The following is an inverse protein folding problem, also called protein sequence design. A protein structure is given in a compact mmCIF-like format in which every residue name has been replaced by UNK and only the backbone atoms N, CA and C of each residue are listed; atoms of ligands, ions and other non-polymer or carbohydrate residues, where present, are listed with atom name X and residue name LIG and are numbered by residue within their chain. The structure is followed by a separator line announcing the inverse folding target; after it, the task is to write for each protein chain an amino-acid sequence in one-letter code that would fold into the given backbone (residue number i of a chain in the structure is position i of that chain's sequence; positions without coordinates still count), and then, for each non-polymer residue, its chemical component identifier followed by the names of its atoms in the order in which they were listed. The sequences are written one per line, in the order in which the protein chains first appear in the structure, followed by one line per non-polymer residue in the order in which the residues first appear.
data_IF_884331723518
#
_entry.id   IF_884331723518
#
_cell.length_a   1.000
_cell.length_b   1.000
_cell.length_c   1.000
_cell.angle_alpha   90.00
_cell.angle_beta   90.00
_cell.angle_gamma   90.00
#
_symmetry.space_group_name_H-M   'P 1'
#
loop_
_entity.id
_entity.type
_entity.pdbx_description
1 polymer ?
#
# COMPACT_ATOMS: atom_id res chain seq x y z
N UNK A 1 44.27 -25.30 3.37
CA UNK A 1 42.92 -24.32 4.15
C UNK A 1 43.23 -23.30 5.51
N UNK A 2 43.89 -23.14 5.42
CA UNK A 2 44.28 -22.33 6.81
C UNK A 2 43.93 -21.44 7.86
N UNK A 3 43.38 -21.99 9.12
CA UNK A 3 42.36 -22.28 10.16
C UNK A 3 42.50 -20.36 10.00
N UNK A 4 43.58 -19.26 9.57
CA UNK A 4 43.26 -17.97 9.85
C UNK A 4 42.10 -17.32 8.79
N UNK A 5 42.56 -17.75 7.63
CA UNK A 5 41.26 -17.53 6.13
C UNK A 5 39.81 -17.84 6.29
N UNK A 6 40.04 -18.98 7.23
CA UNK A 6 38.38 -19.40 7.42
C UNK A 6 37.12 -18.45 8.55
N UNK A 7 38.03 -17.60 9.40
CA UNK A 7 37.92 -16.84 11.19
C UNK A 7 37.71 -15.67 10.16
N UNK A 8 38.59 -15.16 9.07
CA UNK A 8 37.91 -13.63 8.74
C UNK A 8 37.18 -13.50 7.53
N UNK A 9 36.80 -14.85 6.85
CA UNK A 9 35.81 -14.69 5.82
C UNK A 9 34.52 -15.22 6.79
N UNK A 10 34.14 -15.93 7.70
CA UNK A 10 33.03 -15.76 8.56
C UNK A 10 32.90 -14.39 9.31
N UNK A 11 33.98 -13.47 9.60
CA UNK A 11 33.74 -12.22 10.32
C UNK A 11 32.86 -11.69 9.53
N UNK A 12 33.53 -11.39 7.97
CA UNK A 12 33.00 -10.67 7.24
C UNK A 12 31.72 -10.62 6.52
N UNK A 13 31.18 -12.95 6.74
CA UNK A 13 29.56 -12.86 6.84
C UNK A 13 28.76 -12.55 7.59
N UNK A 14 29.17 -12.04 8.69
CA UNK A 14 28.05 -11.27 10.24
C UNK A 14 28.14 -10.07 9.77
N UNK A 15 29.23 -9.24 9.62
CA UNK A 15 29.35 -7.79 9.23
C UNK A 15 28.32 -7.66 8.20
N UNK A 16 28.01 -8.47 7.48
CA UNK A 16 27.29 -7.68 6.23
C UNK A 16 25.97 -8.26 6.57
N UNK A 17 25.46 -9.09 7.31
CA UNK A 17 24.04 -9.71 7.59
C UNK A 17 23.79 -8.77 8.91
N UNK A 18 24.44 -7.74 9.79
CA UNK A 18 24.04 -7.16 10.55
C UNK A 18 23.78 -5.67 10.21
N UNK A 19 23.64 -5.26 9.04
CA UNK A 19 23.47 -4.33 7.93
C UNK A 19 22.38 -4.56 7.71
N UNK A 20 21.75 -5.66 7.19
CA UNK A 20 20.25 -5.50 6.55
C UNK A 20 19.19 -5.11 7.36
N UNK A 21 18.93 -4.92 9.07
CA UNK A 21 18.28 -4.86 9.56
C UNK A 21 17.55 -3.62 10.04
N UNK A 22 18.19 -2.36 9.71
CA UNK A 22 17.76 -0.95 10.28
C UNK A 22 16.52 -0.44 9.41
N UNK A 23 15.88 -1.11 8.45
CA UNK A 23 14.98 -0.39 7.76
C UNK A 23 12.90 -0.32 7.66
N UNK A 24 12.72 -0.78 8.93
CA UNK A 24 10.81 -1.17 9.19
C UNK A 24 10.85 0.08 9.91
N UNK A 25 10.48 1.39 9.49
CA UNK A 25 9.42 2.93 10.23
C UNK A 25 8.30 1.82 10.24
N UNK A 26 7.87 0.93 10.63
CA UNK A 26 5.70 0.59 10.73
C UNK A 26 5.34 1.88 11.87
N UNK A 27 5.45 2.88 10.46
CA UNK A 27 4.58 4.42 11.24
C UNK A 27 3.14 4.18 10.82
N UNK A 28 2.17 3.63 11.90
CA UNK A 28 0.66 3.89 11.30
C UNK A 28 0.37 5.42 11.34
N UNK A 29 -0.10 5.63 9.88
CA UNK A 29 -0.34 6.85 9.92
C UNK A 29 -1.79 7.11 10.16
N UNK A 30 -1.92 8.09 10.98
CA UNK A 30 -3.22 8.90 10.85
C UNK A 30 -3.96 8.38 9.56
N UNK A 31 -5.26 8.09 9.03
CA UNK A 31 -5.40 8.31 7.81
C UNK A 31 -5.89 9.47 6.97
N UNK A 32 -4.51 9.40 6.22
CA UNK A 32 -4.94 11.27 5.78
C UNK A 32 -5.99 11.57 5.21
N UNK A 33 -6.45 12.47 5.17
CA UNK A 33 -7.40 13.24 3.72
C UNK A 33 -6.69 13.65 2.64
N UNK A 34 -7.19 13.29 1.34
CA UNK A 34 -6.41 14.21 0.59
C UNK A 34 -7.97 14.55 -0.14
N UNK A 35 -7.45 16.07 -0.75
CA UNK A 35 -8.37 17.10 -1.67
C UNK A 35 -8.46 16.30 -2.90
N UNK A 36 -9.19 17.03 -3.70
CA UNK A 36 -9.72 16.25 -4.77
C UNK A 36 -8.47 17.24 -5.76
N UNK A 37 -8.18 17.92 -5.50
CA UNK A 37 -6.96 18.17 -6.38
C UNK A 37 -5.78 17.13 -6.14
N UNK A 38 -5.58 16.94 -4.90
CA UNK A 38 -4.29 15.82 -4.62
C UNK A 38 -4.93 14.78 -5.77
N UNK A 39 -6.13 14.06 -5.44
CA UNK A 39 -6.08 13.05 -5.95
C UNK A 39 -6.21 13.13 -7.52
N UNK A 40 -6.80 14.32 -7.87
CA UNK A 40 -6.58 14.58 -9.47
C UNK A 40 -4.90 14.41 -10.15
N UNK A 41 -3.94 14.85 -9.24
CA UNK A 41 -2.43 14.61 -9.58
C UNK A 41 -2.09 13.18 -9.29
N UNK A 42 -3.16 12.54 -8.79
CA UNK A 42 -2.65 11.10 -8.28
C UNK A 42 -3.12 9.94 -9.46
N UNK A 43 -4.13 10.43 -9.97
CA UNK A 43 -4.94 9.25 -11.25
C UNK A 43 -3.77 8.84 -12.22
N UNK A 44 -3.53 7.85 -12.01
CA UNK A 44 -2.66 7.35 -13.54
C UNK A 44 -1.86 6.62 -12.74
N UNK A 45 -1.37 6.95 -11.89
CA UNK A 45 -0.18 6.33 -10.66
C UNK A 45 -0.06 5.13 -10.77
N UNK A 46 0.76 4.17 -11.13
CA UNK A 46 1.40 3.00 -11.05
C UNK A 46 1.08 2.57 -9.24
N UNK A 47 1.11 3.18 -8.26
CA UNK A 47 1.30 3.30 -6.80
C UNK A 47 0.06 3.81 -5.85
N UNK A 48 -0.47 4.33 -7.05
CA UNK A 48 -1.93 4.40 -6.44
C UNK A 48 -3.05 3.98 -6.75
N UNK A 49 -4.37 3.21 -5.75
CA UNK A 49 -5.83 2.28 -5.78
C UNK A 49 -6.23 3.55 -5.48
N UNK A 50 -7.42 3.73 -6.45
CA UNK A 50 -8.99 4.09 -6.20
C UNK A 50 -9.52 3.63 -5.75
N UNK A 51 -10.39 3.50 -4.56
CA UNK A 51 -11.48 2.36 -4.26
C UNK A 51 -12.83 3.13 -3.87
N UNK A 52 -13.43 3.16 -4.69
CA UNK A 52 -15.22 3.06 -4.64
C UNK A 52 -15.77 2.47 -3.59
N UNK A 53 -15.90 3.05 -2.10
CA UNK A 53 -16.90 2.43 -1.34
C UNK A 53 -18.09 2.65 -0.90
N UNK A 54 -18.94 3.27 -1.93
CA UNK A 54 -20.11 3.92 -2.05
C UNK A 54 -21.10 2.86 -1.42
N UNK A 55 -22.20 3.12 -0.66
CA UNK A 55 -23.39 1.95 -1.33
C UNK A 55 -23.70 1.29 -2.43
N UNK A 56 -24.72 0.53 -2.46
CA UNK A 56 -24.61 0.26 -3.83
C UNK A 56 -25.77 0.73 -3.96
N UNK A 57 -26.93 1.58 -3.30
CA UNK A 57 -27.88 2.84 -3.63
C UNK A 57 -27.22 3.91 -4.48
N UNK A 58 -26.26 4.89 -3.52
CA UNK A 58 -25.24 5.66 -4.11
C UNK A 58 -24.56 5.43 -5.69
N UNK A 59 -24.12 4.70 -5.55
CA UNK A 59 -23.27 3.86 -6.76
C UNK A 59 -24.25 4.07 -8.10
N UNK A 60 -25.48 3.22 -7.60
CA UNK A 60 -26.03 3.16 -8.86
C UNK A 60 -26.87 4.39 -9.59
N UNK A 61 -27.36 5.27 -8.11
CA UNK A 61 -27.50 6.71 -8.97
C UNK A 61 -26.87 7.85 -9.24
N UNK A 62 -25.23 7.23 -9.52
CA UNK A 62 -24.81 8.20 -9.65
C UNK A 62 -24.36 8.38 -10.88
N UNK A 63 -24.60 9.64 -11.68
CA UNK A 63 -24.02 9.89 -13.00
C UNK A 63 -22.63 9.70 -13.79
N UNK A 64 -21.68 10.22 -12.66
CA UNK A 64 -20.21 9.87 -12.82
C UNK A 64 -19.51 8.89 -11.58
N UNK A 65 -18.48 8.79 -11.93
CA UNK A 65 -17.46 7.96 -11.18
C UNK A 65 -16.08 8.12 -11.18
N UNK A 66 -15.34 7.59 -10.32
CA UNK A 66 -13.88 8.40 -10.84
C UNK A 66 -13.01 7.30 -11.68
N UNK A 67 -12.93 7.49 -12.75
CA UNK A 67 -12.18 6.78 -13.65
C UNK A 67 -11.21 5.86 -13.28
N UNK A 68 -10.95 4.65 -12.84
CA UNK A 68 -10.22 3.62 -12.91
C UNK A 68 -9.83 3.58 -11.57
N UNK A 69 -11.32 3.90 -10.90
CA UNK A 69 -11.63 3.30 -9.58
C UNK A 69 -12.19 1.79 -9.37
N UNK A 70 -11.48 1.24 -8.75
CA UNK A 70 -12.30 -0.01 -8.04
C UNK A 70 -13.25 -0.05 -7.35
N UNK A 71 -14.68 -0.71 -7.49
CA UNK A 71 -15.89 -0.67 -6.35
C UNK A 71 -15.86 -1.92 -5.95
N UNK A 72 -15.33 -1.66 -4.05
CA UNK A 72 -16.09 -2.47 -3.29
C UNK A 72 -16.84 -1.89 -2.13
N UNK A 73 -17.49 -3.46 -1.70
CA UNK A 73 -18.73 -2.85 -0.82
C UNK A 73 -18.18 -3.22 0.73
N UNK A 74 -18.66 -2.04 1.49
CA UNK A 74 -18.40 -1.94 2.36
C UNK A 74 -19.43 -2.80 3.10
N UNK A 75 -20.30 -3.27 3.26
CA UNK A 75 -20.98 -4.33 3.81
C UNK A 75 -20.43 -5.77 4.00
N UNK A 76 -19.66 -5.72 2.64
CA UNK A 76 -18.84 -7.46 2.42
C UNK A 76 -16.58 -7.20 2.70
N UNK A 77 -16.48 -5.84 3.54
CA UNK A 77 -15.67 -5.73 3.95
C UNK A 77 -14.27 -6.80 3.72
N UNK A 78 -14.25 -7.90 4.73
CA UNK A 78 -14.14 -9.67 4.23
C UNK A 78 -13.90 -9.91 3.45
N UNK A 79 -14.32 -9.83 2.23
CA UNK A 79 -14.19 -10.24 1.01
C UNK A 79 -13.51 -9.54 0.24
N UNK A 80 -13.00 -8.44 0.39
CA UNK A 80 -11.80 -7.90 -0.54
C UNK A 80 -10.46 -7.32 0.20
N UNK A 81 -10.49 -7.18 1.94
CA UNK A 81 -9.84 -6.69 2.37
C UNK A 81 -8.30 -7.14 2.30
N UNK A 82 -8.31 -8.03 1.65
CA UNK A 82 -6.77 -8.76 1.04
C UNK A 82 -6.19 -8.63 -0.25
N UNK A 83 -6.96 -8.07 -0.94
CA UNK A 83 -7.24 -8.09 -2.48
C UNK A 83 -5.99 -7.00 -2.96
N UNK A 84 -5.98 -6.03 -2.49
CA UNK A 84 -4.74 -4.99 -2.44
C UNK A 84 -3.38 -5.11 -2.04
N UNK A 85 -2.51 -4.88 -2.38
CA UNK A 85 -0.66 -4.88 -1.98
C UNK A 85 -0.70 -3.73 -0.55
N UNK A 86 -0.07 -4.47 0.22
CA UNK A 86 0.33 -3.76 1.20
C UNK A 86 0.93 -1.97 1.29
N UNK A 87 1.66 -2.38 -0.15
CA UNK A 87 2.32 -1.34 -0.46
C UNK A 87 1.88 -0.63 -1.49
N UNK A 88 1.35 -0.13 -1.91
CA UNK A 88 0.24 0.79 -2.42
C UNK A 88 -0.49 1.75 -1.59
N UNK A 89 -0.98 3.02 -2.08
CA UNK A 89 -1.47 3.97 -1.82
C UNK A 89 -2.86 3.74 -1.92
N UNK A 90 -4.12 3.44 -1.18
CA UNK A 90 -4.94 2.99 -0.94
C UNK A 90 -5.68 4.58 -1.09
N UNK A 91 -6.11 5.09 -1.77
CA UNK A 91 -7.75 5.97 -1.56
C UNK A 91 -9.15 5.95 -1.75
N UNK A 92 -10.02 5.50 -1.00
CA UNK A 92 -10.70 5.70 -0.47
C UNK A 92 -11.87 6.62 -0.62
N UNK A 93 -12.85 7.02 -1.38
CA UNK A 93 -14.21 7.80 -1.62
C UNK A 93 -15.26 6.95 -1.27
N UNK A 94 -16.17 7.96 -0.61
CA UNK A 94 -17.99 7.60 -0.87
C UNK A 94 -18.79 8.43 -1.58
N UNK A 95 -19.75 8.87 -0.70
CA UNK A 95 -20.58 9.82 -1.21
C UNK A 95 -20.61 10.91 -0.56
#
# INVERSE_FOLDING_TARGET
MNKPMMAVTNIIILVLFASGCALTSSGFAETGRVSVKQLEGMLGRSDVIVVDVRSSSDWNKSESKIKGAMREDLAGISSWMDKYPKGKTLVFYCA
#
